data_IF_535791293888
#
_entry.id   IF_535791293888
#
_cell.length_a   1.000
_cell.length_b   1.000
_cell.length_c   1.000
_cell.angle_alpha   90.00
_cell.angle_beta   90.00
_cell.angle_gamma   90.00
#
_symmetry.space_group_name_H-M   'P 1'
#
loop_
_entity.id
_entity.type
_entity.pdbx_description
1 polymer ?
#
# COMPACT_ATOMS: atom_id res chain seq x y z
N UNK A 1 -54.06 6.43 55.76
CA UNK A 1 -54.04 7.87 55.73
C UNK A 1 -52.99 8.09 54.92
N UNK A 2 -53.02 7.61 53.92
CA UNK A 2 -51.76 8.90 52.65
C UNK A 2 -50.89 8.39 52.26
N UNK A 3 -50.53 7.69 50.42
CA UNK A 3 -49.52 7.62 49.92
C UNK A 3 -48.65 9.20 49.69
N UNK A 4 -47.97 9.40 48.74
CA UNK A 4 -48.35 9.29 47.08
C UNK A 4 -47.51 8.59 46.63
N UNK A 5 -48.09 8.31 45.28
CA UNK A 5 -47.53 8.43 43.92
C UNK A 5 -46.27 9.04 43.34
N UNK A 6 -45.10 9.01 43.12
CA UNK A 6 -44.25 9.14 42.46
C UNK A 6 -43.66 8.50 40.83
N UNK A 7 -44.16 9.38 40.31
CA UNK A 7 -44.81 9.12 38.83
C UNK A 7 -43.13 9.76 37.88
N UNK A 8 -41.98 8.40 37.75
CA UNK A 8 -41.20 9.15 36.49
C UNK A 8 -41.12 9.27 35.64
N UNK A 9 -41.13 10.33 35.10
CA UNK A 9 -41.86 10.80 33.66
C UNK A 9 -39.91 10.22 33.82
N UNK A 10 -39.90 9.36 32.10
CA UNK A 10 -38.82 8.91 31.50
C UNK A 10 -38.67 10.13 30.39
N UNK A 11 -37.46 10.91 30.93
CA UNK A 11 -36.76 11.82 30.01
C UNK A 11 -36.26 11.21 28.62
N UNK A 12 -37.03 11.99 27.34
CA UNK A 12 -36.70 11.01 25.98
C UNK A 12 -35.02 11.44 25.68
N UNK A 13 -33.94 12.35 26.28
CA UNK A 13 -33.00 12.67 25.72
C UNK A 13 -31.72 11.90 25.96
N UNK A 14 -31.97 10.44 26.12
CA UNK A 14 -30.46 10.18 25.81
C UNK A 14 -29.91 9.44 24.76
N UNK A 15 -28.17 9.78 24.84
CA UNK A 15 -27.80 10.32 23.61
C UNK A 15 -27.59 8.73 22.87
N UNK A 16 -27.89 7.52 23.59
CA UNK A 16 -27.63 6.37 23.31
C UNK A 16 -28.84 5.96 22.32
N UNK A 17 -29.59 6.51 22.24
CA UNK A 17 -31.07 6.18 21.48
C UNK A 17 -30.74 7.02 20.05
N UNK A 18 -29.83 7.98 19.86
CA UNK A 18 -29.68 8.67 18.53
C UNK A 18 -28.94 7.60 17.97
N UNK A 19 -27.81 7.15 18.38
CA UNK A 19 -26.61 6.32 18.02
C UNK A 19 -27.59 4.75 17.11
N UNK A 20 -28.30 4.12 18.23
CA UNK A 20 -29.19 2.71 17.77
C UNK A 20 -29.48 3.37 16.50
N UNK A 21 -30.25 4.32 16.57
CA UNK A 21 -31.65 4.21 14.82
C UNK A 21 -30.77 4.85 14.01
N UNK A 22 -29.36 5.95 14.02
CA UNK A 22 -28.51 5.70 13.15
C UNK A 22 -27.67 4.49 12.70
N UNK A 23 -27.35 3.62 13.12
CA UNK A 23 -26.84 2.38 13.11
C UNK A 23 -27.82 1.50 12.23
N UNK A 24 -29.07 1.30 12.76
CA UNK A 24 -29.79 0.57 12.28
C UNK A 24 -30.35 1.20 10.84
N UNK A 25 -30.89 2.54 10.14
CA UNK A 25 -30.64 3.06 8.71
C UNK A 25 -29.40 2.67 7.88
N UNK A 26 -28.32 2.72 8.50
CA UNK A 26 -27.22 2.69 7.63
C UNK A 26 -26.79 1.16 7.65
N UNK A 27 -27.85 0.21 8.38
CA UNK A 27 -27.21 -1.34 8.15
C UNK A 27 -28.58 -1.79 7.13
N UNK A 28 -29.78 -0.61 7.28
CA UNK A 28 -31.13 -1.40 6.20
C UNK A 28 -30.00 -0.79 4.45
N UNK A 29 -29.89 0.79 4.63
CA UNK A 29 -29.23 0.98 3.36
C UNK A 29 -28.15 0.15 2.62
N UNK A 30 -26.98 -0.48 3.37
CA UNK A 30 -26.27 -1.18 3.40
C UNK A 30 -26.93 -2.63 2.71
N UNK A 31 -28.54 -2.85 3.37
CA UNK A 31 -28.68 -4.34 3.12
C UNK A 31 -29.43 -4.20 1.52
N UNK A 32 -30.20 -3.10 1.31
CA UNK A 32 -30.58 -2.88 -0.06
C UNK A 32 -29.40 -2.50 -0.83
N UNK A 33 -28.53 -2.18 -1.18
CA UNK A 33 -27.17 -1.71 -2.20
C UNK A 33 -26.77 -3.06 -2.15
N UNK A 34 -26.47 -3.90 -1.28
CA UNK A 34 -25.63 -5.77 -1.69
C UNK A 34 -26.97 -6.38 -2.71
N UNK A 35 -28.56 -6.34 -2.00
CA UNK A 35 -29.58 -6.85 -2.73
C UNK A 35 -29.80 -6.22 -4.15
N UNK A 36 -29.84 -5.25 -4.23
CA UNK A 36 -29.95 -4.42 -5.81
C UNK A 36 -28.77 -5.18 -6.57
N UNK A 37 -27.32 -5.28 -6.29
CA UNK A 37 -26.41 -5.87 -7.21
C UNK A 37 -26.12 -7.23 -6.85
N UNK A 38 -26.69 -8.09 -6.17
CA UNK A 38 -27.02 -9.37 -5.68
C UNK A 38 -25.38 -9.68 -5.09
N UNK A 39 -25.11 -8.89 -4.13
CA UNK A 39 -23.74 -8.93 -3.92
C UNK A 39 -23.93 -9.75 -1.80
N UNK A 40 -22.29 -10.67 -1.69
CA UNK A 40 -23.14 -10.94 -0.35
C UNK A 40 -21.61 -9.91 0.50
N UNK A 41 -21.05 -8.92 0.49
CA UNK A 41 -19.89 -8.49 0.43
C UNK A 41 -19.73 -7.04 -0.02
N UNK A 42 -18.81 -6.04 0.50
CA UNK A 42 -18.84 -4.83 -0.05
C UNK A 42 -17.38 -5.31 -1.03
N UNK A 43 -17.49 -5.29 -2.34
CA UNK A 43 -16.37 -5.38 -3.61
C UNK A 43 -15.44 -4.77 -3.16
N UNK A 44 -15.36 -3.51 -2.64
CA UNK A 44 -14.80 -2.05 -3.01
C UNK A 44 -14.33 -1.40 -2.12
N UNK A 45 -14.24 -2.88 -0.48
CA UNK A 45 -13.68 -2.07 0.69
C UNK A 45 -12.46 -1.64 0.71
N UNK A 46 -11.95 -0.42 1.44
CA UNK A 46 -10.71 -0.48 1.54
C UNK A 46 -9.62 -0.77 2.71
N UNK A 47 -10.38 -1.70 3.75
CA UNK A 47 -9.85 -2.20 4.78
C UNK A 47 -8.96 -2.87 4.33
N UNK A 48 -7.85 -3.80 4.32
CA UNK A 48 -6.94 -4.51 3.58
C UNK A 48 -7.41 -5.67 4.44
N UNK A 49 -8.15 -6.70 3.82
CA UNK A 49 -8.61 -8.09 3.53
C UNK A 49 -8.17 -9.12 2.43
N UNK A 50 -7.27 -9.90 2.95
CA UNK A 50 -6.59 -11.17 2.07
C UNK A 50 -7.60 -11.86 1.55
N UNK A 51 -8.79 -12.17 1.76
CA UNK A 51 -9.85 -12.79 0.75
C UNK A 51 -10.39 -12.17 -0.14
N UNK A 52 -9.78 -11.10 -0.54
CA UNK A 52 -9.91 -9.86 -1.14
C UNK A 52 -9.15 -10.09 -2.31
N UNK A 53 -7.74 -10.18 -1.94
CA UNK A 53 -6.37 -10.08 -2.51
C UNK A 53 -6.71 -10.82 -4.22
N UNK A 54 -5.96 -9.84 -5.17
CA UNK A 54 -6.00 -10.31 -6.46
C UNK A 54 -4.51 -10.27 -6.82
N UNK A 55 -4.11 -11.63 -7.16
CA UNK A 55 -2.93 -12.11 -8.13
C UNK A 55 -2.32 -11.33 -9.16
N UNK A 56 -2.32 -10.20 -8.91
CA UNK A 56 -1.84 -9.24 -10.29
C UNK A 56 -0.24 -9.60 -10.53
N UNK A 57 -0.50 -9.61 -12.01
CA UNK A 57 1.20 -9.96 -12.24
C UNK A 57 2.30 -9.31 -11.80
N UNK A 58 2.12 -8.43 -11.30
CA UNK A 58 3.79 -7.49 -10.44
C UNK A 58 3.92 -8.11 -9.27
N UNK A 59 2.69 -8.18 -8.50
CA UNK A 59 2.80 -8.51 -7.15
C UNK A 59 3.19 -10.01 -6.86
N UNK A 60 2.75 -11.23 -8.12
CA UNK A 60 3.44 -12.14 -8.10
C UNK A 60 4.41 -12.25 -8.24
N UNK A 61 5.11 -11.45 -9.35
CA UNK A 61 6.47 -11.67 -9.68
C UNK A 61 7.27 -10.50 -8.68
N UNK A 62 6.76 -9.46 -7.62
CA UNK A 62 7.50 -9.53 -6.43
C UNK A 62 7.51 -10.13 -5.39
N UNK A 63 6.27 -10.58 -5.00
CA UNK A 63 6.66 -12.06 -4.31
C UNK A 63 7.70 -13.02 -4.58
N UNK A 64 7.62 -13.43 -5.96
CA UNK A 64 8.59 -14.06 -6.04
C UNK A 64 9.54 -13.76 -5.92
N UNK A 65 10.43 -12.47 -6.37
CA UNK A 65 11.59 -12.37 -6.36
C UNK A 65 11.90 -12.16 -4.92
N UNK A 66 10.96 -11.87 -3.96
CA UNK A 66 11.39 -11.87 -2.15
C UNK A 66 11.76 -13.13 -1.96
N UNK A 67 10.82 -14.16 -2.29
CA UNK A 67 11.01 -15.61 -1.69
C UNK A 67 12.53 -16.08 -1.90
N UNK A 68 12.68 -16.17 -3.11
CA UNK A 68 13.91 -16.27 -4.23
C UNK A 68 15.10 -15.54 -3.21
N UNK A 69 15.07 -14.55 -3.23
CA UNK A 69 15.81 -13.77 -2.66
C UNK A 69 16.18 -14.20 -1.25
N UNK A 70 15.28 -14.24 -0.30
CA UNK A 70 15.16 -14.51 1.17
C UNK A 70 15.40 -15.69 1.22
N UNK A 71 14.90 -17.07 0.64
CA UNK A 71 15.45 -18.46 0.18
C UNK A 71 17.41 -18.63 0.05
N UNK A 72 17.72 -17.56 -0.63
CA UNK A 72 19.06 -16.99 -1.06
C UNK A 72 20.21 -16.60 -0.22
N UNK A 73 19.66 -16.38 1.05
CA UNK A 73 20.15 -15.72 2.22
C UNK A 73 20.51 -14.64 1.91
N UNK A 74 20.15 -13.42 1.05
CA UNK A 74 20.05 -12.19 1.13
C UNK A 74 20.03 -11.61 2.25
N UNK A 75 20.32 -10.21 2.35
CA UNK A 75 20.21 -9.79 3.64
C UNK A 75 19.33 -8.32 3.54
N UNK A 76 19.32 -7.85 2.74
CA UNK A 76 18.05 -6.76 2.64
C UNK A 76 17.58 -6.75 1.35
N UNK A 77 16.42 -6.58 1.23
CA UNK A 77 15.23 -6.38 0.16
C UNK A 77 14.47 -5.05 0.45
N UNK A 78 14.18 -4.50 -0.66
CA UNK A 78 13.21 -3.33 -0.85
C UNK A 78 11.97 -3.50 -1.82
N UNK A 79 10.98 -3.02 -1.61
CA UNK A 79 9.94 -2.84 -2.35
C UNK A 79 9.39 -1.47 -2.22
N UNK A 80 9.09 -0.48 -3.13
CA UNK A 80 8.75 0.67 -3.53
C UNK A 80 7.75 0.26 -3.93
N UNK A 81 7.02 1.59 -4.14
CA UNK A 81 6.02 2.23 -5.21
C UNK A 81 4.40 2.94 -4.26
N UNK A 82 4.45 3.36 -5.35
CA UNK A 82 3.02 4.97 -5.02
C UNK A 82 1.98 4.39 -3.77
N UNK A 83 1.34 5.16 -3.18
CA UNK A 83 0.73 5.19 -2.27
C UNK A 83 -0.90 4.44 -2.92
N UNK A 84 -0.79 3.00 -2.52
CA UNK A 84 -2.17 2.38 -2.63
C UNK A 84 -2.10 1.02 -3.87
N UNK A 85 -0.86 1.14 -3.98
CA UNK A 85 -0.46 -0.16 -4.98
C UNK A 85 -0.63 -1.29 -4.00
N UNK A 86 -0.86 -1.64 -3.19
CA UNK A 86 -0.96 -2.76 -2.31
C UNK A 86 0.01 -3.64 -1.88
N UNK A 87 1.28 -2.84 -1.35
CA UNK A 87 2.49 -2.97 -0.85
C UNK A 87 2.72 -3.58 0.74
N UNK A 88 1.37 -2.80 1.46
CA UNK A 88 0.95 -3.86 3.04
C UNK A 88 0.55 -5.13 2.93
N UNK A 89 -0.57 -5.19 1.56
CA UNK A 89 -1.10 -6.73 1.21
C UNK A 89 -0.20 -7.48 0.55
N UNK A 90 0.95 -7.25 -0.08
CA UNK A 90 1.90 -7.92 -0.84
C UNK A 90 3.22 -8.79 0.70
N UNK A 91 3.19 -7.29 1.97
CA UNK A 91 3.84 -7.60 2.90
C UNK A 91 3.07 -9.26 3.73
N UNK A 92 1.80 -9.09 3.57
CA UNK A 92 0.96 -9.64 4.67
C UNK A 92 0.80 -10.89 3.54
N UNK A 93 0.63 -11.26 2.17
CA UNK A 93 1.39 -12.35 1.98
C UNK A 93 2.78 -12.94 1.68
N UNK A 94 3.52 -12.11 1.85
CA UNK A 94 4.99 -13.01 2.41
C UNK A 94 4.98 -13.35 3.79
N UNK A 95 4.43 -12.49 4.78
CA UNK A 95 4.79 -13.33 5.94
C UNK A 95 4.03 -14.66 5.96
N UNK A 96 2.60 -14.67 5.55
CA UNK A 96 1.80 -16.23 5.34
C UNK A 96 2.54 -17.38 4.97
N UNK A 97 3.49 -16.67 3.62
CA UNK A 97 3.78 -17.74 2.92
C UNK A 97 5.06 -17.89 3.27
N UNK A 98 5.88 -17.19 4.65
CA UNK A 98 6.99 -17.87 5.64
C UNK A 98 6.35 -18.31 6.76
N UNK A 99 5.41 -18.17 7.08
CA UNK A 99 5.12 -18.91 8.22
C UNK A 99 5.46 -20.27 8.72
N UNK A 100 5.72 -21.69 7.51
CA UNK A 100 6.26 -22.51 7.81
C UNK A 100 7.82 -22.61 7.50
N UNK A 101 8.73 -21.49 7.03
CA UNK A 101 9.84 -21.60 6.70
C UNK A 101 10.58 -20.62 7.65
N UNK A 102 10.49 -19.70 8.05
CA UNK A 102 11.13 -18.24 9.07
C UNK A 102 10.22 -18.31 10.20
N UNK A 103 11.33 -17.44 11.07
CA UNK A 103 10.50 -16.72 11.79
C UNK A 103 10.27 -15.13 11.46
N UNK A 104 8.99 -14.70 11.60
CA UNK A 104 9.27 -13.30 10.89
C UNK A 104 8.75 -12.56 11.65
N UNK A 105 9.33 -11.11 12.02
CA UNK A 105 8.98 -10.04 12.67
C UNK A 105 7.87 -8.80 11.46
N UNK A 106 7.51 -8.63 11.98
CA UNK A 106 7.03 -7.18 11.26
C UNK A 106 6.15 -6.22 12.39
N UNK A 107 6.99 -5.25 11.53
CA UNK A 107 6.64 -3.76 12.43
C UNK A 107 5.84 -2.58 11.06
N UNK A 108 4.42 -2.82 11.51
CA UNK A 108 3.59 -2.02 11.04
C UNK A 108 4.13 -0.38 10.28
N UNK A 109 4.35 0.45 11.27
CA UNK A 109 4.78 1.52 11.56
C UNK A 109 5.88 1.91 12.48
N UNK A 110 6.62 2.17 11.33
CA UNK A 110 8.54 1.92 11.87
C UNK A 110 8.47 3.66 12.51
N UNK A 111 7.67 4.46 12.82
CA UNK A 111 8.28 5.69 13.36
C UNK A 111 8.45 5.61 15.03
N UNK A 112 9.75 4.56 14.82
CA UNK A 112 10.09 4.60 16.27
C UNK A 112 11.64 4.70 16.46
N UNK A 113 11.91 5.09 17.17
CA UNK A 113 13.17 5.48 17.84
C UNK A 113 14.08 3.93 18.08
N UNK A 114 15.12 4.01 17.49
CA UNK A 114 16.44 2.64 17.80
C UNK A 114 15.94 1.69 19.19
N UNK A 115 15.41 2.88 20.26
CA UNK A 115 15.62 1.86 21.20
C UNK A 115 13.77 0.71 20.95
N UNK A 116 13.09 1.72 20.72
CA UNK A 116 11.48 1.47 20.62
C UNK A 116 11.38 0.57 19.50
N UNK A 117 12.40 0.45 18.58
CA UNK A 117 12.56 -0.74 17.09
C UNK A 117 13.22 -1.70 17.60
N UNK A 118 14.52 -2.04 18.98
CA UNK A 118 14.97 -3.03 19.16
C UNK A 118 13.89 -3.74 20.22
N UNK A 119 13.27 -3.08 21.04
CA UNK A 119 12.20 -3.48 22.13
C UNK A 119 11.25 -4.27 21.18
N UNK A 120 10.48 -3.67 20.66
CA UNK A 120 9.56 -3.96 19.00
C UNK A 120 9.73 -5.53 18.78
N UNK A 121 10.83 -5.35 17.97
CA UNK A 121 11.95 -6.84 17.20
C UNK A 121 11.97 -7.75 18.51
N UNK A 122 12.17 -7.64 19.80
CA UNK A 122 12.60 -8.63 20.84
C UNK A 122 11.49 -8.74 20.89
N UNK A 123 10.20 -8.36 21.36
CA UNK A 123 8.76 -8.81 21.39
C UNK A 123 8.43 -9.57 20.40
N UNK A 124 8.60 -9.25 19.08
CA UNK A 124 8.32 -10.08 17.91
C UNK A 124 8.98 -11.20 17.55
N UNK A 125 9.73 -11.25 18.16
CA UNK A 125 10.92 -12.76 18.38
C UNK A 125 10.32 -13.75 19.65
N UNK A 126 9.85 -13.32 20.30
CA UNK A 126 9.01 -13.80 21.54
C UNK A 126 9.81 -13.68 22.84
N UNK A 127 10.43 -12.49 22.83
CA UNK A 127 11.20 -12.03 24.41
C UNK A 127 10.75 -11.62 24.93
N UNK A 128 10.88 -11.41 26.37
CA UNK A 128 10.28 -10.21 27.14
C UNK A 128 11.13 -9.57 28.18
N UNK A 129 11.79 -8.46 27.52
CA UNK A 129 12.56 -7.59 28.19
C UNK A 129 11.56 -7.03 29.15
N UNK A 130 12.83 -6.85 30.35
CA UNK A 130 12.30 -6.18 31.45
C UNK A 130 11.94 -4.87 31.25
N UNK A 131 11.47 -4.18 31.88
CA UNK A 131 11.22 -2.71 32.09
C UNK A 131 12.61 -1.84 32.23
N UNK A 132 13.06 -0.95 31.75
CA UNK A 132 14.39 -0.40 31.82
C UNK A 132 15.39 -1.08 31.53
N UNK A 133 14.86 -1.91 30.40
CA UNK A 133 16.48 -2.40 30.18
C UNK A 133 17.40 -1.81 29.23
N UNK A 134 18.97 -2.27 30.15
CA UNK A 134 19.86 -1.59 29.23
C UNK A 134 19.99 -2.01 28.04
N UNK A 135 20.50 -0.93 27.10
CA UNK A 135 19.95 -1.35 25.08
C UNK A 135 21.42 -1.79 24.94
N UNK A 136 22.65 -2.22 25.69
CA UNK A 136 23.58 -3.43 25.41
C UNK A 136 22.85 -4.75 25.81
N UNK A 137 21.90 -5.02 26.87
CA UNK A 137 21.71 -6.07 27.06
C UNK A 137 20.02 -6.59 26.53
N UNK A 138 19.35 -5.44 25.77
CA UNK A 138 18.89 -5.88 24.83
C UNK A 138 19.23 -6.40 23.95
N UNK A 139 20.27 -5.85 22.81
CA UNK A 139 21.23 -6.30 22.08
C UNK A 139 21.80 -8.05 22.33
N UNK A 140 22.20 -8.41 23.33
CA UNK A 140 22.20 -9.26 23.62
C UNK A 140 21.29 -10.34 23.54
N UNK A 141 20.55 -9.82 24.58
CA UNK A 141 19.27 -10.99 24.07
C UNK A 141 18.68 -11.00 22.68
N UNK A 142 18.48 -10.32 22.07
CA UNK A 142 18.32 -10.40 20.69
C UNK A 142 19.10 -11.09 19.76
N UNK A 143 20.57 -10.60 19.87
CA UNK A 143 21.47 -12.24 19.34
C UNK A 143 21.36 -13.14 19.72
N UNK A 144 21.33 -13.40 20.96
CA UNK A 144 21.35 -14.66 21.66
C UNK A 144 20.04 -15.37 20.83
N UNK A 145 19.12 -14.99 20.76
CA UNK A 145 17.50 -15.38 20.33
C UNK A 145 17.56 -15.37 19.04
N UNK A 146 18.37 -14.95 17.82
CA UNK A 146 18.46 -14.97 16.76
C UNK A 146 19.67 -16.28 16.43
N UNK A 147 20.71 -16.52 17.47
CA UNK A 147 21.53 -17.84 16.87
C UNK A 147 20.86 -19.03 17.58
N UNK A 148 20.35 -19.18 18.41
CA UNK A 148 19.27 -19.98 18.89
C UNK A 148 18.38 -20.35 17.52
N UNK A 149 17.36 -19.67 17.16
CA UNK A 149 17.13 -19.82 15.73
C UNK A 149 17.67 -20.15 15.04
N UNK A 150 19.03 -19.59 14.53
CA UNK A 150 19.46 -20.23 13.24
C UNK A 150 19.91 -21.62 13.66
N UNK A 151 20.46 -22.01 14.89
CA UNK A 151 20.55 -23.14 15.31
C UNK A 151 19.52 -24.56 15.26
N UNK A 152 18.39 -24.02 14.60
CA UNK A 152 17.14 -24.81 14.75
C UNK A 152 17.15 -24.72 13.28
N UNK A 153 17.68 -23.95 12.19
CA UNK A 153 17.37 -24.06 10.76
C UNK A 153 16.31 -22.71 10.76
N UNK A 154 15.80 -22.40 11.66
CA UNK A 154 14.85 -21.16 11.88
C UNK A 154 15.57 -19.95 10.81
N UNK A 155 15.32 -19.16 10.07
CA UNK A 155 16.01 -18.29 9.57
C UNK A 155 14.84 -16.88 10.04
N UNK A 156 15.69 -15.99 10.44
CA UNK A 156 14.59 -14.60 10.85
C UNK A 156 14.29 -13.71 9.29
N UNK A 157 13.55 -13.38 9.83
CA UNK A 157 12.89 -12.23 8.41
C UNK A 157 11.77 -11.01 9.06
N UNK A 158 12.58 -9.94 8.81
CA UNK A 158 12.04 -8.64 9.51
C UNK A 158 11.38 -7.65 8.18
N UNK A 159 10.15 -7.78 8.57
CA UNK A 159 9.51 -7.10 7.31
C UNK A 159 9.07 -5.61 8.04
N UNK A 160 9.54 -4.54 7.41
CA UNK A 160 9.23 -3.22 7.46
C UNK A 160 8.21 -2.82 7.03
N UNK A 161 7.00 -2.48 7.05
CA UNK A 161 6.01 -2.05 5.89
C UNK A 161 6.40 -0.09 6.13
N UNK A 162 5.85 0.61 5.42
CA UNK A 162 5.86 2.49 5.92
C UNK A 162 7.63 2.78 5.61
N UNK A 163 8.45 2.19 5.61
CA UNK A 163 9.74 2.36 5.95
C UNK A 163 10.65 3.65 5.31
N UNK A 164 9.38 4.37 4.47
CA UNK A 164 10.21 5.94 4.34
C UNK A 164 9.63 6.57 5.61
N UNK A 165 8.99 6.62 6.84
CA UNK A 165 8.63 6.92 8.19
C UNK A 165 10.18 6.76 8.73
N UNK A 166 11.15 5.85 8.62
CA UNK A 166 12.02 5.88 9.56
C UNK A 166 13.00 6.74 10.01
N UNK A 167 12.99 7.22 10.70
CA UNK A 167 14.04 8.00 11.34
C UNK A 167 15.46 7.34 10.73
N UNK A 168 16.72 8.54 10.44
CA UNK A 168 17.61 7.67 9.89
C UNK A 168 18.68 7.47 10.95
N UNK A 169 18.57 7.51 12.44
CA UNK A 169 19.32 6.61 13.83
C UNK A 169 18.44 5.28 13.48
N UNK A 170 17.26 5.00 13.18
CA UNK A 170 16.84 3.24 13.29
C UNK A 170 17.28 2.83 12.06
N UNK A 171 17.62 3.79 10.45
CA UNK A 171 17.81 2.77 9.72
C UNK A 171 19.36 2.82 9.97
N UNK A 172 19.91 3.22 10.77
CA UNK A 172 21.18 2.55 10.86
C UNK A 172 21.45 1.71 12.24
N UNK A 173 20.16 1.47 13.12
CA UNK A 173 19.82 0.54 14.32
C UNK A 173 20.02 -0.47 13.09
N UNK A 174 19.03 -0.51 12.25
CA UNK A 174 18.48 -1.87 11.67
C UNK A 174 19.94 -2.44 10.53
N UNK A 175 20.74 -1.45 10.18
CA UNK A 175 22.13 -1.83 9.29
C UNK A 175 23.00 -2.36 10.61
N UNK A 176 23.30 -2.22 11.78
CA UNK A 176 24.06 -2.94 12.57
C UNK A 176 23.28 -4.09 13.07
N UNK A 177 21.96 -4.02 13.25
CA UNK A 177 21.07 -5.46 13.88
C UNK A 177 21.69 -6.76 12.43
N UNK A 178 21.70 -6.46 11.21
CA UNK A 178 22.10 -7.28 9.92
C UNK A 178 23.83 -7.14 9.79
N UNK A 179 24.37 -6.66 10.56
CA UNK A 179 25.84 -7.11 11.11
C UNK A 179 26.09 -8.52 11.96
N UNK A 180 24.59 -8.37 12.28
CA UNK A 180 24.79 -10.23 13.27
C UNK A 180 24.43 -11.36 12.68
N UNK A 181 25.89 -12.37 12.17
CA UNK A 181 26.28 -13.04 10.75
C UNK A 181 27.16 -14.13 11.33
N UNK A 182 26.70 -15.25 11.07
CA UNK A 182 27.59 -16.91 11.40
C UNK A 182 28.69 -16.81 10.39
N UNK A 183 29.92 -17.48 10.38
CA UNK A 183 30.72 -17.78 8.93
C UNK A 183 29.85 -17.88 8.31
N UNK A 184 28.77 -18.33 7.84
CA UNK A 184 27.88 -19.22 6.72
C UNK A 184 26.62 -18.32 6.65
N UNK A 185 26.00 -17.67 7.41
CA UNK A 185 24.58 -17.40 7.38
C UNK A 185 24.54 -15.96 7.72
N UNK A 186 23.68 -15.51 7.43
CA UNK A 186 23.27 -14.15 8.42
C UNK A 186 22.18 -13.99 8.96
N UNK A 187 22.17 -14.13 10.17
CA UNK A 187 20.78 -14.15 11.38
C UNK A 187 19.49 -13.33 11.17
N UNK A 188 19.80 -12.50 10.74
CA UNK A 188 18.85 -11.59 10.29
C UNK A 188 18.76 -10.93 8.93
N UNK A 189 17.37 -11.36 7.83
CA UNK A 189 17.24 -10.58 6.76
C UNK A 189 15.86 -9.92 6.72
N UNK A 190 15.95 -8.35 6.27
CA UNK A 190 15.19 -7.53 6.12
C UNK A 190 14.55 -6.94 5.24
N UNK A 191 13.39 -6.85 4.54
CA UNK A 191 12.74 -6.21 3.64
C UNK A 191 11.58 -5.12 4.22
N UNK A 192 11.81 -3.93 3.35
CA UNK A 192 11.37 -3.10 3.37
C UNK A 192 10.28 -2.75 2.64
N UNK A 193 9.26 -2.35 2.92
CA UNK A 193 8.50 -1.91 2.13
C UNK A 193 8.04 -0.15 1.87
N UNK A 194 7.58 0.78 1.14
CA UNK A 194 7.97 1.89 1.14
C UNK A 194 7.58 2.55 0.10
N UNK A 195 7.32 4.03 0.34
CA UNK A 195 6.77 4.53 -1.36
C UNK A 195 7.92 5.27 -1.72
N UNK A 196 7.92 5.96 -2.71
CA UNK A 196 9.37 6.57 -3.55
C UNK A 196 10.60 7.33 -2.64
N UNK A 197 9.77 7.89 -1.63
CA UNK A 197 10.38 8.63 -0.99
C UNK A 197 11.30 7.63 0.22
N UNK A 198 11.24 6.77 0.71
CA UNK A 198 12.34 5.41 0.78
C UNK A 198 13.82 5.87 0.00
N UNK A 199 13.64 6.13 -1.46
CA UNK A 199 14.63 5.75 -2.13
C UNK A 199 15.40 7.56 -1.73
N UNK A 200 14.74 8.59 -1.91
CA UNK A 200 15.11 10.07 -2.02
C UNK A 200 16.07 10.12 -0.25
N UNK A 201 15.72 8.98 0.50
CA UNK A 201 16.18 9.29 2.02
C UNK A 201 17.58 7.96 2.11
N UNK A 202 17.04 7.00 1.26
CA UNK A 202 18.79 6.10 1.12
C UNK A 202 19.57 6.64 0.46
N UNK A 203 19.74 7.56 -0.34
CA UNK A 203 20.41 8.60 -1.04
C UNK A 203 21.26 9.53 -0.05
N UNK A 204 20.73 9.55 1.02
CA UNK A 204 21.30 11.07 1.93
C UNK A 204 23.00 9.87 2.23
N UNK A 205 23.78 10.72 2.48
CA UNK A 205 25.31 10.63 2.77
C UNK A 205 25.37 9.43 4.01
N UNK A 206 24.27 10.09 4.98
CA UNK A 206 24.15 9.41 6.15
C UNK A 206 23.69 8.04 6.55
N UNK A 207 23.05 7.38 5.76
CA UNK A 207 22.71 5.87 5.26
C UNK A 207 22.98 5.86 3.98
N UNK A 208 24.36 5.83 3.44
CA UNK A 208 24.77 5.55 2.47
C UNK A 208 25.27 4.09 2.33
N UNK A 209 25.64 3.77 3.83
CA UNK A 209 26.10 1.94 4.00
C UNK A 209 25.23 1.12 3.98
N UNK A 210 23.62 2.12 4.45
CA UNK A 210 22.94 0.47 4.21
C UNK A 210 22.57 0.58 2.78
N UNK A 211 22.29 1.27 1.79
CA UNK A 211 21.49 1.56 0.62
C UNK A 211 22.92 0.68 0.21
N UNK A 212 24.00 0.62 0.02
CA UNK A 212 25.21 -0.31 -0.53
C UNK A 212 24.53 -1.88 -0.16
N UNK A 213 23.76 -2.62 0.99
CA UNK A 213 23.81 -3.87 1.30
C UNK A 213 22.36 -3.54 0.99
N UNK A 214 21.19 -3.22 -0.06
CA UNK A 214 20.00 -3.54 -0.41
C UNK A 214 20.58 -4.24 -1.89
N UNK A 215 20.55 -5.83 -1.98
CA UNK A 215 20.64 -6.74 -3.07
C UNK A 215 19.78 -6.74 -4.25
N UNK A 216 18.36 -6.68 -3.38
CA UNK A 216 17.05 -6.53 -4.43
C UNK A 216 16.59 -5.40 -4.24
N UNK A 217 16.15 -5.10 -5.30
CA UNK A 217 14.97 -3.56 -5.18
C UNK A 217 14.00 -3.84 -6.01
N UNK A 218 12.80 -4.24 -6.07
CA UNK A 218 11.76 -3.97 -7.20
C UNK A 218 10.51 -2.70 -7.12
N UNK A 219 9.79 -2.26 -7.91
CA UNK A 219 8.82 -0.98 -8.13
C UNK A 219 7.90 -1.79 -8.42
N UNK A 220 7.11 -1.17 -7.59
CA UNK A 220 5.55 -1.76 -7.90
C UNK A 220 5.06 -1.25 -8.27
N UNK A 221 4.55 -1.63 -9.75
CA UNK A 221 3.93 -0.98 -10.49
C UNK A 221 2.48 -0.72 -10.77
N UNK A 222 1.45 -0.09 -10.96
CA UNK A 222 0.12 0.16 -11.18
C UNK A 222 -0.53 -0.75 -12.06
N UNK A 223 -1.36 -1.35 -12.29
CA UNK A 223 -2.49 -2.12 -12.76
C UNK A 223 -2.61 -1.19 -14.25
N UNK A 224 -2.25 -2.03 -15.30
CA UNK A 224 -2.23 -1.86 -16.41
C UNK A 224 -4.08 -1.84 -17.43
N UNK A 225 -4.61 -1.14 -18.20
CA UNK A 225 -5.91 -1.18 -18.84
C UNK A 225 -6.75 -2.33 -18.22
N UNK A 226 -6.22 -3.92 -18.72
CA UNK A 226 -6.55 -4.81 -18.99
C UNK A 226 -6.86 -5.47 -17.24
N UNK A 227 -5.87 -5.12 -16.73
CA UNK A 227 -5.39 -5.20 -15.12
C UNK A 227 -6.58 -5.07 -14.22
N UNK A 228 -6.35 -3.22 -14.19
CA UNK A 228 -7.68 -2.70 -13.70
C UNK A 228 -9.44 -3.28 -14.29
N UNK A 229 -9.85 -4.21 -15.32
CA UNK A 229 -10.94 -4.43 -15.44
C UNK A 229 -10.54 -6.37 -15.32
N UNK A 230 -9.62 -6.44 -15.17
CA UNK A 230 -9.83 -8.12 -14.32
C UNK A 230 -9.74 -7.93 -12.60
N UNK A 231 -8.84 -6.76 -12.39
CA UNK A 231 -9.27 -6.31 -10.75
C UNK A 231 -10.42 -6.00 -10.87
N UNK A 232 -11.57 -5.29 -11.18
CA UNK A 232 -12.91 -5.14 -10.57
C UNK A 232 -13.80 -6.81 -10.57
N UNK A 233 -13.52 -7.02 -11.81
CA UNK A 233 -14.14 -8.35 -12.04
C UNK A 233 -13.82 -9.45 -10.29
N UNK A 234 -12.28 -9.52 -10.33
CA UNK A 234 -12.37 -10.39 -9.66
C UNK A 234 -12.97 -10.18 -7.41
N UNK A 235 -12.83 -8.97 -7.91
CA UNK A 235 -13.48 -7.83 -6.39
C UNK A 235 -14.84 -8.35 -6.49
N UNK A 236 -15.61 -8.19 -7.68
CA UNK A 236 -16.90 -8.50 -7.85
C UNK A 236 -17.30 -9.75 -7.63
N UNK A 237 -15.99 -10.93 -7.95
CA UNK A 237 -16.95 -12.56 -8.03
C UNK A 237 -16.75 -12.47 -6.45
N UNK A 238 -15.10 -12.43 -5.91
CA UNK A 238 -15.47 -12.62 -4.55
C UNK A 238 -16.84 -11.78 -3.26
N UNK A 239 -16.77 -10.48 -3.73
CA UNK A 239 -18.40 -10.45 -3.33
C UNK A 239 -19.44 -11.06 -3.49
N UNK A 240 -19.09 -12.06 -3.88
CA UNK A 240 -20.79 -12.88 -4.57
C UNK A 240 -21.23 -13.00 -5.83
N UNK A 241 -20.66 -11.68 -6.31
CA UNK A 241 -21.26 -11.11 -7.46
C UNK A 241 -21.49 -12.23 -8.72
N UNK A 242 -22.71 -12.64 -9.52
CA UNK A 242 -22.22 -13.45 -10.62
C UNK A 242 -23.07 -13.56 -11.54
N UNK A 243 -23.67 -12.26 -11.79
CA UNK A 243 -24.45 -11.38 -12.80
C UNK A 243 -23.78 -10.92 -14.51
N UNK A 244 -24.11 -10.57 -15.03
CA UNK A 244 -23.30 -9.96 -16.57
C UNK A 244 -22.48 -8.81 -16.00
N UNK A 245 -21.98 -8.50 -16.81
CA UNK A 245 -20.90 -7.68 -16.50
C UNK A 245 -20.82 -6.52 -15.66
N UNK A 246 -20.95 -5.61 -14.85
CA UNK A 246 -21.88 -4.73 -14.07
C UNK A 246 -20.93 -3.76 -14.69
N UNK A 247 -19.91 -3.20 -14.78
CA UNK A 247 -19.05 -2.24 -15.73
C UNK A 247 -19.41 -2.42 -16.84
N UNK A 248 -19.99 -1.49 -17.95
CA UNK A 248 -19.79 -1.35 -18.89
C UNK A 248 -18.01 -0.74 -19.62
N UNK A 249 -18.10 -1.46 -20.39
CA UNK A 249 -16.36 -1.62 -21.17
C UNK A 249 -15.76 0.25 -20.87
N UNK A 250 -17.12 0.97 -21.56
CA UNK A 250 -17.04 2.20 -21.41
C UNK A 250 -15.99 2.84 -20.10
N UNK A 251 -17.39 2.40 -18.91
CA UNK A 251 -16.90 2.77 -17.71
C UNK A 251 -15.70 2.47 -16.88
N UNK A 252 -15.20 0.85 -17.49
CA UNK A 252 -14.04 0.41 -16.91
C UNK A 252 -12.50 1.15 -17.63
N UNK A 253 -12.36 2.03 -18.74
CA UNK A 253 -11.54 2.65 -19.56
C UNK A 253 -11.91 4.12 -19.11
N UNK A 254 -12.47 4.51 -18.24
CA UNK A 254 -12.63 5.75 -17.50
C UNK A 254 -12.43 5.37 -15.80
N UNK A 255 -12.23 4.47 -15.34
CA UNK A 255 -12.15 3.88 -14.27
C UNK A 255 -10.92 3.87 -14.06
N UNK A 256 -9.76 3.08 -15.02
CA UNK A 256 -8.58 3.09 -15.42
C UNK A 256 -7.59 5.01 -15.57
N UNK A 257 -8.40 5.13 -16.39
CA UNK A 257 -7.84 6.81 -16.49
C UNK A 257 -7.73 7.75 -15.29
N UNK A 258 -8.82 7.22 -14.84
CA UNK A 258 -9.34 8.06 -13.62
C UNK A 258 -8.29 7.83 -12.18
N UNK A 259 -8.01 6.29 -12.30
CA UNK A 259 -7.24 5.85 -11.04
C UNK A 259 -5.71 5.79 -11.82
N UNK A 260 -5.63 6.17 -12.53
CA UNK A 260 -4.14 5.90 -12.86
C UNK A 260 -3.60 4.38 -12.88
N UNK A 261 -4.87 3.43 -12.44
CA UNK A 261 -4.47 2.07 -12.45
C UNK A 261 -4.07 1.71 -10.91
N UNK A 262 -4.02 2.67 -10.13
CA UNK A 262 -4.16 2.54 -8.28
C UNK A 262 -4.93 1.84 -7.64
N UNK A 263 -4.79 0.60 -7.23
CA UNK A 263 -5.80 -0.04 -6.50
C UNK A 263 -6.66 0.56 -5.78
N UNK A 264 -6.22 1.24 -5.06
CA UNK A 264 -6.72 1.88 -3.72
C UNK A 264 -7.78 3.22 -4.38
N UNK A 265 -7.08 4.23 -5.77
CA UNK A 265 -8.71 4.97 -5.89
C UNK A 265 -9.11 3.84 -7.25
N UNK A 266 -9.07 2.67 -7.63
CA UNK A 266 -9.91 2.11 -8.23
C UNK A 266 -11.11 1.65 -7.62
N UNK A 267 -10.57 1.20 -6.87
CA UNK A 267 -11.99 0.91 -5.12
C UNK A 267 -12.74 1.88 -4.93
N UNK A 268 -11.94 3.03 -4.27
CA UNK A 268 -13.05 4.14 -4.52
C UNK A 268 -14.03 4.73 -5.43
N UNK A 269 -12.95 4.73 -6.55
CA UNK A 269 -13.73 5.29 -7.65
C UNK A 269 -15.30 3.85 -7.99
N UNK A 270 -14.99 2.84 -8.04
CA UNK A 270 -15.68 1.85 -8.70
C UNK A 270 -16.95 2.19 -7.47
N UNK A 271 -16.46 1.89 -6.11
CA UNK A 271 -17.96 1.96 -5.25
C UNK A 271 -18.43 3.49 -5.39
N UNK A 272 -18.23 4.55 -5.42
CA UNK A 272 -18.90 5.68 -5.61
C UNK A 272 -19.79 5.32 -6.89
N UNK A 273 -19.31 5.28 -7.69
CA UNK A 273 -19.64 4.47 -9.30
C UNK A 273 -20.99 3.71 -8.97
N UNK A 274 -20.79 2.84 -8.00
CA UNK A 274 -21.59 1.51 -8.12
C UNK A 274 -22.78 2.33 -6.80
N UNK A 275 -22.67 3.15 -6.22
CA UNK A 275 -23.38 3.85 -5.15
C UNK A 275 -24.00 4.87 -6.74
N UNK A 276 -23.92 5.44 -7.20
CA UNK A 276 -24.72 6.58 -8.26
C UNK A 276 -25.43 5.66 -9.10
N UNK A 277 -25.07 4.92 -9.46
CA UNK A 277 -25.88 3.62 -10.48
C UNK A 277 -27.00 3.02 -9.29
N UNK A 278 -27.13 2.70 -8.13
CA UNK A 278 -27.97 2.12 -7.34
C UNK A 278 -28.58 3.70 -7.22
N UNK A 279 -28.35 5.19 -6.58
CA UNK A 279 -29.13 5.99 -6.52
C UNK A 279 -30.43 6.67 -7.74
N UNK A 280 -29.59 5.94 -8.98
CA UNK A 280 -30.38 6.03 -10.21
C UNK A 280 -31.34 4.74 -10.49
N UNK A 281 -31.12 3.93 -9.77
CA UNK A 281 -32.37 2.93 -9.68
C UNK A 281 -31.55 1.76 -11.03
N UNK A 282 -30.59 1.63 -11.86
CA UNK A 282 -29.65 1.23 -13.03
C UNK A 282 -28.69 -0.42 -11.87
N UNK A 283 -29.08 -1.36 -12.60
CA UNK A 283 -28.78 -2.78 -12.72
C UNK A 283 -27.25 -2.31 -13.27
N UNK A 284 -26.67 -1.22 -14.03
CA UNK A 284 -25.38 -1.54 -14.67
C UNK A 284 -24.63 -0.26 -14.45
N UNK A 285 -23.31 -0.22 -13.76
CA UNK A 285 -22.16 0.89 -13.68
C UNK A 285 -21.95 1.40 -15.03
N UNK A 286 -22.77 2.68 -15.41
CA UNK A 286 -21.94 3.30 -17.11
C UNK A 286 -21.25 4.14 -16.96
N UNK A 287 -20.47 4.87 -17.81
CA UNK A 287 -19.27 5.63 -17.80
C UNK A 287 -20.10 6.99 -17.51
N UNK A 288 -21.30 7.52 -17.56
CA UNK A 288 -21.44 8.40 -16.47
C UNK A 288 -21.28 8.35 -15.16
N UNK A 289 -21.74 7.61 -14.72
CA UNK A 289 -21.35 7.53 -12.92
C UNK A 289 -19.93 7.43 -12.49
N UNK A 290 -19.12 6.94 -13.05
CA UNK A 290 -17.69 6.88 -13.07
C UNK A 290 -16.91 7.94 -13.23
N UNK A 291 -17.86 8.68 -14.44
CA UNK A 291 -17.31 10.53 -14.14
C UNK A 291 -17.84 11.24 -13.15
N UNK A 292 -18.99 10.71 -12.65
CA UNK A 292 -19.52 11.42 -11.59
C UNK A 292 -18.78 11.45 -10.26
N UNK A 293 -18.28 10.00 -10.40
CA UNK A 293 -17.10 9.46 -9.09
C UNK A 293 -15.74 10.84 -9.03
N UNK A 294 -15.18 10.41 -10.29
CA UNK A 294 -13.91 10.91 -10.32
C UNK A 294 -14.44 12.72 -9.96
N UNK A 295 -14.97 13.23 -10.83
CA UNK A 295 -15.81 14.78 -10.48
C UNK A 295 -15.50 14.96 -8.71
N UNK A 296 -16.47 13.77 -8.01
CA UNK A 296 -16.35 13.84 -6.89
C UNK A 296 -15.46 13.39 -5.80
N UNK A 297 -14.54 13.00 -6.37
CA UNK A 297 -13.18 12.40 -5.62
C UNK A 297 -11.89 13.91 -5.52
N UNK A 298 -11.36 14.19 -4.81
CA UNK A 298 -10.45 15.16 -4.46
C UNK A 298 -9.29 14.56 -5.25
N UNK A 299 -8.21 15.64 -5.74
CA UNK A 299 -6.84 14.47 -6.16
C UNK A 299 -6.43 13.81 -7.17
N UNK A 300 -7.76 13.44 -7.81
CA UNK A 300 -7.81 12.74 -8.91
C UNK A 300 -7.74 13.34 -10.44
N UNK A 301 -8.52 14.93 -10.58
CA UNK A 301 -8.73 15.60 -11.14
C UNK A 301 -7.20 16.40 -12.09
N UNK A 302 -6.17 16.22 -11.45
CA UNK A 302 -4.66 16.89 -11.35
C UNK A 302 -3.83 16.01 -12.22
N UNK A 303 -3.79 14.59 -12.01
CA UNK A 303 -3.22 13.81 -12.68
C UNK A 303 -3.40 13.51 -13.69
N UNK A 304 -4.34 13.65 -14.53
CA UNK A 304 -4.56 13.69 -15.93
C UNK A 304 -4.52 14.09 -17.29
N UNK A 305 -3.37 15.06 -16.66
CA UNK A 305 -3.06 16.41 -18.06
C UNK A 305 -1.19 16.70 -17.60
N UNK A 306 -0.79 15.60 -17.40
CA UNK A 306 0.68 15.99 -16.74
C UNK A 306 1.43 14.90 -18.15
N UNK A 307 0.53 14.95 -19.24
CA UNK A 307 1.73 14.52 -20.48
C UNK A 307 2.59 15.41 -21.07
N UNK A 308 3.99 14.90 -21.29
CA UNK A 308 5.29 15.78 -21.77
C UNK A 308 4.99 15.84 -22.88
N UNK A 309 4.17 16.83 -23.89
CA UNK A 309 3.80 17.44 -25.01
C UNK A 309 4.69 18.74 -25.03
N UNK A 310 4.84 19.20 -23.29
CA UNK A 310 5.68 20.73 -23.45
C UNK A 310 6.98 20.76 -23.43
N UNK A 311 7.76 19.64 -24.35
CA UNK A 311 9.25 19.70 -24.14
C UNK A 311 9.23 19.54 -25.94
N UNK A 312 8.17 19.09 -26.69
CA UNK A 312 8.84 19.02 -28.04
C UNK A 312 8.39 20.47 -28.85
N UNK A 313 7.55 21.45 -28.30
CA UNK A 313 7.96 22.96 -28.59
C UNK A 313 9.02 23.77 -28.68
N UNK A 314 9.75 23.38 -27.60
CA UNK A 314 10.99 24.45 -26.80
C UNK A 314 12.02 24.26 -28.41
N UNK A 315 12.58 22.46 -28.11
CA UNK A 315 13.94 22.29 -29.48
C UNK A 315 13.38 22.61 -30.63
N UNK A 316 11.67 22.83 -31.36
CA UNK A 316 11.68 22.96 -32.81
C UNK A 316 11.54 24.88 -32.77
N UNK A 317 11.74 25.63 -31.46
CA UNK A 317 12.02 26.92 -32.20
C UNK A 317 13.44 27.19 -32.05
N UNK A 318 14.04 26.49 -31.12
CA UNK A 318 16.00 26.66 -31.10
C UNK A 318 16.24 26.32 -32.13
N UNK A 319 15.88 25.44 -33.21
CA UNK A 319 16.34 24.58 -34.18
C UNK A 319 16.12 25.24 -35.81
N UNK A 320 14.90 25.99 -35.68
CA UNK A 320 14.69 27.17 -36.64
C UNK A 320 15.28 28.33 -36.35
N UNK A 321 15.74 28.80 -34.73
CA UNK A 321 16.62 30.21 -35.27
C UNK A 321 17.37 29.77 -35.56
N UNK A 322 18.60 28.83 -34.48
CA UNK A 322 19.71 28.17 -35.17
C UNK A 322 20.20 28.29 -36.69
N UNK A 323 18.79 27.73 -37.32
CA UNK A 323 19.06 27.73 -38.97
C UNK A 323 19.30 28.55 -39.73
N UNK A 324 18.22 29.54 -39.24
CA UNK A 324 17.85 31.01 -39.72
C UNK A 324 19.53 31.65 -39.33
N UNK A 325 19.94 31.83 -38.15
CA UNK A 325 21.47 32.46 -38.08
C UNK A 325 22.70 31.78 -38.54
N UNK A 326 22.55 30.51 -39.32
CA UNK A 326 23.42 29.96 -39.79
C UNK A 326 24.14 30.42 -41.20
N UNK A 327 22.46 30.67 -41.56
CA UNK A 327 21.99 31.05 -42.78
C UNK A 327 21.94 32.58 -43.23
N UNK A 328 22.26 33.43 -42.43
CA UNK A 328 22.17 35.14 -42.15
C UNK A 328 23.79 35.36 -42.44
N UNK A 329 24.75 34.13 -41.71
CA UNK A 329 26.12 34.09 -41.71
C UNK A 329 26.73 33.96 -42.88
N UNK A 330 26.08 33.00 -43.92
CA UNK A 330 26.95 32.04 -44.99
C UNK A 330 26.21 32.92 -46.16
N UNK A 331 25.70 34.12 -45.94
CA UNK A 331 25.30 35.09 -46.98
C UNK A 331 26.26 36.23 -47.12
N UNK A 332 27.00 36.49 -46.45
CA UNK A 332 27.89 37.89 -46.15
C UNK A 332 29.38 37.65 -46.55
N UNK A 333 29.66 37.11 -47.70
CA UNK A 333 30.63 37.40 -48.34
C UNK A 333 30.65 36.66 -49.93
N UNK A 334 30.65 37.95 -50.65
CA UNK A 334 31.41 38.52 -51.87
C UNK A 334 31.09 39.53 -51.61
N UNK A 335 32.10 40.19 -53.09
CA UNK A 335 32.87 41.63 -52.78
C UNK A 335 32.03 42.47 -53.27
#
# INVERSE_FOLDING_TARGET
>A
MNGPLDSARKDPSHPGARTRGANRERAEVVGMYLEHFGLDAWPFSLTPDTSFYYDAPAHQEALNVLLVALRSGEGFLKITGEVGLGKTLLCRMLLNTLESEAVTAYIPNPHLSPVSMRLTLARELGLEPPDGVAQEQLLEMIQDRLLALAGRGRPVVLCLDEAQQLPEATLEAIRLLTNLETEKRKLIQVVMFGQPELDERLSRPSVRQLRQRITFSYDLQPLDHDGVSRYVRHRLRVAGYRGAPLFEHRALTLLYRGSGGTPRLVNVLAHKAMMAAWGEGEDQVRARHVRRAIEDTEGVSTRAHRWPWLWGGVGGVALLTGAAWLVAQAGGVLP
#
